data_IF_427669924504
#
_entry.id   IF_427669924504
#
_cell.length_a   1.000
_cell.length_b   1.000
_cell.length_c   1.000
_cell.angle_alpha   90.00
_cell.angle_beta   90.00
_cell.angle_gamma   90.00
#
_symmetry.space_group_name_H-M   'P 1'
#
loop_
_entity.id
_entity.type
_entity.pdbx_description
1 polymer ?
#
# COMPACT_ATOMS: atom_id res chain seq x y z
N UNK A 1 34.48 1.75 3.58
CA UNK A 1 33.88 0.79 4.49
C UNK A 1 32.90 0.42 4.40
N UNK A 2 32.05 -1.03 3.73
CA UNK A 2 30.60 -1.30 3.13
C UNK A 2 30.20 -1.41 4.81
N UNK A 3 29.39 -1.07 5.40
CA UNK A 3 28.73 -1.23 7.13
C UNK A 3 28.81 -2.82 6.99
N UNK A 4 28.61 -2.86 8.46
CA UNK A 4 28.19 -4.62 8.82
C UNK A 4 26.72 -4.20 9.00
N UNK A 5 25.89 -5.90 8.30
CA UNK A 5 24.84 -5.85 8.59
C UNK A 5 24.57 -6.07 10.20
N UNK A 6 23.12 -5.93 10.38
CA UNK A 6 23.07 -5.57 12.05
C UNK A 6 21.61 -6.61 12.05
N UNK A 7 20.49 -6.44 11.17
CA UNK A 7 19.17 -7.40 10.91
C UNK A 7 18.98 -7.32 9.38
N UNK A 8 17.97 -8.16 9.48
CA UNK A 8 17.04 -8.84 8.00
C UNK A 8 15.90 -7.60 8.06
N UNK A 9 15.55 -7.30 7.82
CA UNK A 9 14.21 -6.72 7.11
C UNK A 9 13.75 -7.10 5.81
N UNK A 10 12.23 -7.63 6.13
CA UNK A 10 11.62 -8.76 5.59
C UNK A 10 10.40 -7.78 4.96
N UNK A 11 9.65 -7.59 3.75
CA UNK A 11 8.68 -7.06 3.48
C UNK A 11 7.70 -8.32 2.78
N UNK A 12 7.16 -9.50 3.37
CA UNK A 12 6.44 -10.72 2.56
C UNK A 12 5.29 -10.44 2.47
N UNK A 13 4.99 -10.03 1.26
CA UNK A 13 3.64 -9.67 0.59
C UNK A 13 3.14 -11.46 0.49
N UNK A 14 1.99 -11.20 -0.22
CA UNK A 14 0.65 -12.03 -0.95
C UNK A 14 1.42 -13.02 -1.88
N UNK A 15 2.24 -12.53 -3.06
CA UNK A 15 2.81 -13.20 -4.19
C UNK A 15 4.75 -13.21 -4.44
N UNK A 16 5.07 -12.29 -3.61
CA UNK A 16 6.45 -11.64 -3.49
C UNK A 16 6.96 -11.68 -1.76
N UNK A 17 8.35 -11.67 -2.02
CA UNK A 17 8.94 -11.30 -0.66
C UNK A 17 10.33 -10.43 -1.36
N UNK A 18 10.57 -9.44 -0.52
CA UNK A 18 11.63 -8.32 -0.53
C UNK A 18 11.78 -8.78 0.80
N UNK A 19 13.23 -9.04 0.88
CA UNK A 19 14.68 -9.05 1.85
C UNK A 19 15.43 -8.08 1.74
N UNK A 20 16.12 -7.67 2.55
CA UNK A 20 17.08 -6.51 2.76
C UNK A 20 17.91 -7.13 4.07
N UNK A 21 19.27 -6.84 3.68
CA UNK A 21 20.59 -6.81 5.10
C UNK A 21 20.51 -5.27 5.77
N UNK A 22 20.39 -5.21 6.54
CA UNK A 22 20.19 -3.59 7.03
C UNK A 22 21.47 -3.25 8.29
N UNK A 23 22.28 -2.25 7.88
CA UNK A 23 23.07 -1.73 8.86
C UNK A 23 22.41 -1.10 10.27
N UNK A 24 22.98 -0.99 11.76
CA UNK A 24 22.71 -0.68 12.85
C UNK A 24 22.09 0.82 12.38
N UNK A 25 22.68 1.75 11.50
CA UNK A 25 21.84 3.10 11.03
C UNK A 25 20.75 3.25 9.87
N UNK A 26 20.40 1.92 9.87
CA UNK A 26 18.61 1.50 8.92
C UNK A 26 18.81 1.93 7.49
N UNK A 27 20.52 1.76 7.14
CA UNK A 27 20.89 2.05 5.13
C UNK A 27 20.56 0.31 4.98
N UNK A 28 20.40 0.03 3.70
CA UNK A 28 20.22 -1.06 3.04
C UNK A 28 21.91 -1.15 2.48
N UNK A 29 22.33 -2.54 2.80
CA UNK A 29 23.14 -2.52 2.14
C UNK A 29 23.30 -3.76 1.60
N UNK A 30 22.30 -4.87 1.33
CA UNK A 30 22.31 -5.63 0.10
C UNK A 30 20.59 -6.20 0.27
N UNK A 31 19.74 -6.57 -0.88
CA UNK A 31 18.90 -7.25 -0.99
C UNK A 31 18.62 -8.16 -1.86
N UNK A 32 17.13 -8.72 -2.00
CA UNK A 32 16.27 -9.87 -2.42
C UNK A 32 14.86 -9.57 -2.87
N UNK A 33 14.89 -9.49 -4.00
CA UNK A 33 13.47 -9.96 -4.61
C UNK A 33 12.84 -11.04 -4.89
N UNK A 34 11.91 -11.79 -5.12
CA UNK A 34 12.00 -13.26 -5.43
C UNK A 34 9.97 -13.25 -5.25
N UNK A 35 9.35 -14.44 -5.91
CA UNK A 35 8.11 -14.59 -6.23
C UNK A 35 7.89 -15.60 -4.39
N UNK A 36 8.57 -15.77 -3.73
CA UNK A 36 8.54 -16.84 -2.59
C UNK A 36 7.48 -15.88 -1.77
N UNK A 37 6.19 -15.42 -1.84
CA UNK A 37 4.97 -14.97 -1.63
C UNK A 37 4.55 -15.80 -0.92
N UNK A 38 3.66 -15.33 0.53
CA UNK A 38 2.67 -16.31 1.36
C UNK A 38 1.77 -17.32 0.48
N UNK A 39 1.15 -16.90 -0.82
CA UNK A 39 0.39 -18.34 -1.84
C UNK A 39 1.46 -19.21 -1.91
N UNK A 40 2.98 -19.22 -2.00
CA UNK A 40 3.68 -19.92 -2.89
C UNK A 40 4.30 -20.89 -1.52
N UNK A 41 3.95 -20.89 -0.43
CA UNK A 41 4.50 -21.20 0.67
C UNK A 41 3.19 -21.89 1.59
N UNK A 42 3.38 -23.18 2.08
CA UNK A 42 2.64 -23.79 3.37
C UNK A 42 3.80 -23.41 4.71
N UNK A 43 3.06 -22.65 5.96
CA UNK A 43 3.13 -22.61 7.22
C UNK A 43 4.76 -23.56 7.53
N UNK A 44 4.63 -24.61 7.42
CA UNK A 44 5.96 -25.70 8.15
C UNK A 44 6.81 -25.36 6.81
N UNK A 45 7.04 -24.69 5.55
CA UNK A 45 8.44 -24.06 4.63
C UNK A 45 8.86 -23.09 5.96
N UNK A 46 8.37 -21.75 6.10
CA UNK A 46 9.27 -21.10 6.68
C UNK A 46 10.02 -20.91 8.05
N UNK A 47 10.39 -21.90 8.25
CA UNK A 47 11.88 -22.10 9.13
C UNK A 47 12.86 -22.45 7.62
N UNK A 48 12.91 -22.95 6.95
CA UNK A 48 13.73 -23.06 5.66
C UNK A 48 14.11 -22.33 5.50
N UNK A 49 12.59 -20.92 4.72
CA UNK A 49 13.09 -20.19 4.14
C UNK A 49 13.76 -18.71 4.85
N UNK A 50 13.56 -18.70 6.62
CA UNK A 50 14.25 -18.11 7.86
C UNK A 50 15.92 -18.37 7.68
N UNK A 51 15.83 -19.93 7.31
CA UNK A 51 17.12 -20.40 6.95
C UNK A 51 17.77 -19.98 5.98
N UNK A 52 17.27 -19.72 4.88
CA UNK A 52 17.99 -19.49 3.65
C UNK A 52 18.15 -18.00 4.03
N UNK A 53 17.33 -17.20 4.61
CA UNK A 53 17.24 -15.68 4.75
C UNK A 53 18.70 -15.77 5.47
N UNK A 54 19.03 -16.05 6.93
CA UNK A 54 20.32 -15.96 7.50
C UNK A 54 21.33 -16.67 6.93
N UNK A 55 21.33 -17.28 5.94
CA UNK A 55 22.62 -18.33 5.06
C UNK A 55 22.71 -17.48 3.90
N UNK A 56 21.89 -16.23 3.05
CA UNK A 56 22.62 -15.36 2.59
C UNK A 56 23.00 -14.16 2.63
N UNK A 57 22.33 -13.77 4.12
CA UNK A 57 22.96 -12.35 4.75
C UNK A 57 23.17 -11.83 6.19
N UNK A 58 23.22 -13.47 6.32
CA UNK A 58 23.82 -13.81 8.07
C UNK A 58 23.29 -14.49 8.97
N UNK A 59 24.04 -14.87 10.00
CA UNK A 59 22.69 -15.37 11.09
C UNK A 59 22.34 -14.00 11.99
N UNK A 60 21.69 -13.11 11.62
CA UNK A 60 20.71 -12.03 12.06
C UNK A 60 19.47 -11.93 12.46
N UNK A 61 19.15 -11.53 13.37
CA UNK A 61 18.29 -10.95 14.08
C UNK A 61 16.95 -10.80 12.59
N UNK A 62 16.08 -10.82 12.61
CA UNK A 62 14.97 -10.87 11.31
C UNK A 62 13.23 -10.16 11.82
N UNK A 63 13.12 -9.45 11.21
CA UNK A 63 11.95 -8.29 11.26
C UNK A 63 11.30 -8.32 10.00
N UNK A 64 9.78 -9.14 10.27
CA UNK A 64 8.93 -9.27 8.89
C UNK A 64 7.77 -8.61 8.86
N UNK A 65 7.13 -7.91 7.30
CA UNK A 65 5.65 -7.38 8.00
C UNK A 65 5.33 -7.78 6.79
N UNK A 66 4.20 -7.56 6.77
CA UNK A 66 2.89 -7.66 5.73
C UNK A 66 1.98 -9.16 5.90
N UNK A 67 2.24 -9.88 4.55
CA UNK A 67 0.90 -10.98 4.95
C UNK A 67 1.47 -12.07 5.56
N UNK A 68 3.10 -12.42 5.52
CA UNK A 68 3.37 -13.31 6.31
C UNK A 68 2.99 -13.15 7.99
N UNK A 69 1.88 -12.54 8.59
CA UNK A 69 1.25 -12.05 9.72
C UNK A 69 -0.13 -12.33 9.36
N UNK A 70 -1.06 -12.94 8.42
CA UNK A 70 -2.14 -12.82 8.26
C UNK A 70 -2.72 -14.59 8.39
N UNK A 71 -4.04 -14.59 8.53
CA UNK A 71 -4.55 -15.79 8.65
C UNK A 71 -3.92 -16.95 8.12
N UNK A 72 -3.59 -16.79 6.23
CA UNK A 72 -2.62 -17.33 5.32
C UNK A 72 -1.20 -17.53 5.67
N UNK A 73 -0.32 -16.34 6.40
CA UNK A 73 0.74 -16.97 6.49
C UNK A 73 0.84 -17.74 7.30
N UNK A 74 2.43 -17.69 7.70
CA UNK A 74 3.08 -18.41 8.76
C UNK A 74 2.39 -18.47 10.63
N UNK A 75 2.29 -16.87 10.81
CA UNK A 75 1.81 -17.12 12.41
C UNK A 75 0.68 -15.81 12.70
N UNK A 76 -0.95 -16.02 12.76
CA UNK A 76 -1.91 -14.82 12.37
C UNK A 76 -1.12 -13.79 13.64
N UNK A 77 -0.89 -12.74 13.48
CA UNK A 77 -0.11 -11.87 14.16
C UNK A 77 -1.96 -10.94 14.41
N UNK A 78 -2.37 -11.07 15.18
CA UNK A 78 -3.40 -10.05 15.96
C UNK A 78 -3.82 -8.89 15.64
N UNK A 79 -3.95 -7.76 14.84
CA UNK A 79 -4.51 -6.86 14.77
C UNK A 79 -4.48 -5.76 15.69
N UNK A 80 -3.80 -4.73 15.59
CA UNK A 80 -3.58 -3.17 16.95
C UNK A 80 -5.00 -2.48 16.48
N UNK A 81 -5.55 -2.41 17.50
CA UNK A 81 -6.90 -1.08 16.89
C UNK A 81 -5.86 -0.28 17.11
N UNK A 82 -6.63 0.95 15.79
CA UNK A 82 -6.80 2.41 15.74
C UNK A 82 -6.81 3.26 17.37
N UNK A 83 -6.43 3.96 18.17
CA UNK A 83 -5.54 4.74 17.70
C UNK A 83 -4.04 3.79 17.20
N UNK A 84 -3.13 3.72 16.90
CA UNK A 84 -2.13 2.65 16.91
C UNK A 84 -0.84 3.79 16.37
N UNK A 85 -0.32 3.46 18.01
CA UNK A 85 1.42 3.92 17.48
C UNK A 85 2.27 2.88 17.07
N UNK A 86 3.71 3.42 16.71
CA UNK A 86 4.76 2.63 16.66
C UNK A 86 5.31 1.52 17.70
N UNK A 87 5.19 2.27 19.18
CA UNK A 87 4.94 1.53 20.45
C UNK A 87 4.30 0.23 20.74
N UNK A 88 2.84 0.65 20.40
CA UNK A 88 1.82 -0.72 20.33
C UNK A 88 2.13 -1.53 19.20
N UNK A 89 2.56 -1.44 18.01
CA UNK A 89 2.84 -2.50 17.06
C UNK A 89 4.63 -3.16 17.39
N UNK A 90 5.22 -2.84 18.13
CA UNK A 90 6.17 -3.75 18.55
C UNK A 90 6.16 -4.10 19.68
N UNK A 91 5.16 -3.70 20.65
CA UNK A 91 4.78 -4.30 21.70
C UNK A 91 3.74 -5.58 21.62
N UNK A 92 3.10 -5.59 20.40
CA UNK A 92 2.20 -6.50 19.75
C UNK A 92 3.36 -7.67 18.71
N UNK A 93 3.95 -7.04 18.54
CA UNK A 93 5.12 -7.95 17.51
C UNK A 93 4.98 -9.43 18.31
N UNK A 94 4.77 -10.69 17.40
CA UNK A 94 4.85 -12.34 17.96
C UNK A 94 6.58 -12.67 17.18
N UNK A 95 6.74 -13.26 18.10
CA UNK A 95 8.34 -14.31 18.20
C UNK A 95 7.90 -15.52 17.49
N UNK A 96 7.59 -15.95 16.24
CA UNK A 96 7.08 -17.39 15.57
C UNK A 96 8.54 -18.32 15.54
N UNK A 97 10.05 -17.87 15.96
CA UNK A 97 11.25 -18.44 16.07
C UNK A 97 12.20 -17.40 16.32
N UNK A 98 13.33 -17.92 17.23
CA UNK A 98 14.15 -17.49 17.76
C UNK A 98 14.72 -16.41 16.85
N UNK A 99 14.51 -15.04 17.81
CA UNK A 99 15.47 -13.93 16.43
C UNK A 99 14.47 -13.36 15.27
N UNK A 100 13.07 -13.75 15.54
CA UNK A 100 12.51 -13.58 14.17
C UNK A 100 11.19 -13.03 14.44
N UNK A 101 10.82 -11.72 14.08
CA UNK A 101 9.37 -11.19 14.74
C UNK A 101 8.51 -10.75 13.40
N UNK A 102 7.50 -11.10 13.64
CA UNK A 102 6.27 -10.76 12.92
C UNK A 102 5.35 -9.39 13.19
N UNK A 103 5.49 -8.13 12.41
CA UNK A 103 4.71 -7.18 12.78
C UNK A 103 2.85 -6.99 12.52
N UNK A 104 1.94 -6.89 13.84
CA UNK A 104 1.03 -6.73 13.09
C UNK A 104 0.53 -5.69 12.33
N UNK A 105 -0.64 -5.85 11.82
CA UNK A 105 -1.36 -4.86 11.01
C UNK A 105 -2.15 -4.07 11.79
N UNK A 106 -2.88 -3.22 11.19
CA UNK A 106 -4.00 -2.27 11.96
C UNK A 106 -5.62 -2.44 11.63
N UNK A 107 -6.24 -2.26 12.54
CA UNK A 107 -7.80 -2.43 12.31
C UNK A 107 -8.74 -1.44 13.04
N UNK A 108 -9.47 -0.56 12.27
CA UNK A 108 -10.36 0.40 12.51
C UNK A 108 -11.83 -1.02 13.22
N UNK A 109 -11.45 -0.82 14.45
CA UNK A 109 -12.92 -1.93 15.63
C UNK A 109 -14.02 -1.45 15.52
N UNK A 110 -14.41 0.07 15.85
CA UNK A 110 -15.34 0.83 16.62
C UNK A 110 -15.60 1.94 15.34
N UNK A 111 -16.98 2.17 15.45
CA UNK A 111 -17.43 3.45 14.47
C UNK A 111 -18.59 2.94 13.34
N UNK A 112 -19.02 3.25 11.81
CA UNK A 112 -19.57 3.06 11.01
C UNK A 112 -19.16 2.25 10.35
N UNK A 113 -17.79 2.23 10.00
CA UNK A 113 -17.04 1.28 8.98
C UNK A 113 -15.97 0.24 9.44
N UNK A 114 -15.95 -0.70 9.57
CA UNK A 114 -15.05 -1.89 10.13
C UNK A 114 -13.89 -1.82 8.42
N UNK A 115 -12.50 -1.61 9.49
CA UNK A 115 -11.57 -1.63 8.32
C UNK A 115 -10.24 -2.53 8.84
N UNK A 116 -9.45 -2.56 7.73
CA UNK A 116 -7.82 -3.69 8.14
C UNK A 116 -6.86 -3.00 7.76
N UNK A 117 -5.63 -2.97 7.37
CA UNK A 117 -4.27 -2.58 6.51
C UNK A 117 -3.23 -3.87 7.53
N UNK A 118 -2.13 -4.45 6.52
CA UNK A 118 -1.08 -5.28 7.16
C UNK A 118 -0.31 -5.23 6.05
N UNK A 119 0.66 -4.75 6.38
CA UNK A 119 2.26 -4.28 5.86
C UNK A 119 2.29 -2.32 5.66
N UNK A 120 1.02 -1.85 5.14
CA UNK A 120 0.65 -0.37 4.97
C UNK A 120 1.22 0.88 6.05
N UNK A 121 0.74 0.12 7.22
CA UNK A 121 1.13 0.71 8.64
C UNK A 121 2.62 1.20 8.33
N UNK A 122 3.70 -0.11 8.03
CA UNK A 122 4.42 0.55 8.22
C UNK A 122 5.22 1.03 7.23
N UNK A 123 4.85 1.41 5.87
CA UNK A 123 5.68 2.37 5.38
C UNK A 123 5.00 3.67 6.00
N UNK A 124 3.30 3.99 6.61
CA UNK A 124 3.26 5.04 7.62
C UNK A 124 4.21 5.80 8.31
N UNK A 125 4.78 4.62 9.11
CA UNK A 125 5.58 4.93 10.03
C UNK A 125 7.45 5.45 9.80
N UNK A 126 7.68 4.68 8.53
CA UNK A 126 8.69 5.01 8.31
C UNK A 126 8.97 6.14 7.36
N UNK A 127 7.75 6.79 6.68
CA UNK A 127 7.71 8.04 6.53
C UNK A 127 7.83 9.02 6.92
N UNK A 128 7.43 8.83 8.05
CA UNK A 128 7.15 9.77 9.64
C UNK A 128 8.18 9.68 10.45
N UNK A 129 9.10 8.57 10.05
CA UNK A 129 10.22 8.60 10.92
C UNK A 129 11.70 8.45 10.07
N UNK A 130 11.34 8.49 8.70
CA UNK A 130 12.05 9.29 8.08
C UNK A 130 12.31 10.89 7.78
N UNK A 131 11.47 11.68 8.22
CA UNK A 131 11.04 12.61 8.20
C UNK A 131 10.37 13.22 6.65
N UNK A 132 9.85 12.60 5.69
CA UNK A 132 9.58 12.13 4.50
C UNK A 132 7.55 12.65 4.44
N UNK A 133 7.19 12.73 5.65
CA UNK A 133 5.99 13.43 6.36
C UNK A 133 5.48 13.75 7.80
N UNK A 134 5.27 14.50 7.72
CA UNK A 134 4.29 15.38 9.53
C UNK A 134 4.17 14.02 9.90
N UNK A 135 3.84 14.02 11.63
CA UNK A 135 3.62 13.27 12.03
C UNK A 135 2.09 12.99 12.10
N UNK A 136 1.44 14.29 12.01
CA UNK A 136 -0.24 14.60 11.61
C UNK A 136 -0.33 14.54 10.01
N UNK A 137 -0.93 13.91 9.62
CA UNK A 137 -0.54 13.84 8.10
C UNK A 137 -1.74 13.36 7.52
N UNK A 138 -2.12 13.05 5.78
CA UNK A 138 -3.14 12.27 5.15
C UNK A 138 -2.00 11.54 4.54
N UNK A 139 -1.97 9.80 4.06
CA UNK A 139 -1.33 9.69 3.28
C UNK A 139 -2.83 8.61 2.71
N UNK A 140 -1.90 8.78 1.18
CA UNK A 140 -2.86 7.52 0.24
C UNK A 140 -1.94 7.08 -0.29
N UNK A 141 -2.46 5.54 -0.35
CA UNK A 141 -1.15 4.37 -0.71
C UNK A 141 -2.27 3.25 -1.68
N UNK A 142 -2.13 3.82 -3.44
CA UNK A 142 -2.44 3.17 -4.25
C UNK A 142 -2.00 2.22 -4.36
N UNK A 143 -2.97 1.42 -4.91
CA UNK A 143 -2.27 -0.27 -5.19
C UNK A 143 -4.04 -0.86 -5.78
N UNK A 144 -4.09 -2.27 -5.17
CA UNK A 144 -5.22 -3.14 -5.43
C UNK A 144 -6.11 -2.61 -4.49
N UNK A 145 -5.74 -2.08 -3.06
CA UNK A 145 -6.74 -2.14 -2.46
C UNK A 145 -5.97 -0.23 -2.01
N UNK A 146 -6.49 0.86 -2.48
CA UNK A 146 -6.04 2.19 -1.85
C UNK A 146 -5.89 2.24 -1.00
N UNK A 147 -5.32 2.73 0.09
CA UNK A 147 -5.20 3.22 1.64
C UNK A 147 -5.91 4.90 1.40
N UNK A 148 -6.20 5.63 1.86
CA UNK A 148 -6.89 6.61 2.95
C UNK A 148 -6.12 6.87 4.01
N UNK A 149 -5.58 7.05 4.88
CA UNK A 149 -4.88 7.20 6.18
C UNK A 149 -4.70 8.27 6.54
N UNK A 150 -5.29 7.97 7.78
CA UNK A 150 -4.82 9.33 8.74
C UNK A 150 -3.90 9.48 10.00
N UNK A 151 -3.41 10.56 10.20
CA UNK A 151 -2.15 10.26 11.18
C UNK A 151 -2.35 11.46 12.03
N UNK A 152 -2.50 11.22 13.56
CA UNK A 152 -2.66 12.51 14.59
C UNK A 152 -1.06 12.33 15.14
N UNK A 153 -0.32 13.45 15.81
CA UNK A 153 0.63 12.80 16.65
C UNK A 153 1.54 11.75 16.57
N UNK A 154 1.54 11.16 15.30
CA UNK A 154 2.29 9.86 14.91
C UNK A 154 1.26 8.96 15.26
N UNK A 155 0.24 8.46 15.36
CA UNK A 155 -0.05 7.55 15.51
C UNK A 155 -1.47 7.73 14.71
N UNK A 156 -1.58 6.13 13.78
CA UNK A 156 -2.93 6.24 12.39
C UNK A 156 -4.34 6.25 13.94
N UNK A 157 -4.88 7.23 13.08
CA UNK A 157 -6.56 7.19 13.98
C UNK A 157 -6.94 6.69 13.11
N UNK A 158 -7.68 6.79 11.83
CA UNK A 158 -8.39 6.52 11.12
C UNK A 158 -7.79 5.95 9.37
N UNK A 159 -8.70 5.29 8.99
CA UNK A 159 -8.33 4.74 7.59
C UNK A 159 -9.15 4.40 6.94
N UNK A 160 -9.59 4.45 5.30
CA UNK A 160 -10.00 3.81 4.35
C UNK A 160 -9.70 2.76 3.29
N UNK A 161 -9.96 2.12 3.26
CA UNK A 161 -10.22 1.18 2.14
C UNK A 161 -10.84 1.39 1.12
N UNK A 162 -10.09 1.70 -0.38
CA UNK A 162 -11.37 1.69 -1.32
C UNK A 162 -10.36 0.47 -2.20
N UNK A 163 -11.25 -0.23 -2.88
CA UNK A 163 -10.46 -1.40 -4.04
C UNK A 163 -10.79 -1.04 -5.19
N UNK A 164 -10.54 0.39 -5.50
CA UNK A 164 -10.19 1.05 -6.87
C UNK A 164 -9.29 -0.21 -7.91
N UNK A 165 -8.05 -0.32 -7.32
CA UNK A 165 -7.12 -1.58 -8.45
C UNK A 165 -7.95 -2.79 -9.18
N UNK A 166 -8.10 -3.51 -7.54
CA UNK A 166 -9.23 -4.60 -7.80
C UNK A 166 -10.32 -4.54 -8.87
N UNK A 167 -11.37 -3.45 -8.47
CA UNK A 167 -12.50 -2.92 -9.44
C UNK A 167 -11.12 -2.82 -10.88
N UNK A 168 -10.84 -2.02 -11.03
CA UNK A 168 -10.09 -1.96 -12.81
C UNK A 168 -10.13 -3.31 -12.79
N UNK A 169 -8.97 -4.07 -12.20
CA UNK A 169 -8.69 -5.36 -12.85
C UNK A 169 -9.68 -6.59 -13.16
N UNK A 170 -10.60 -6.42 -12.24
CA UNK A 170 -12.14 -7.47 -12.79
C UNK A 170 -12.68 -6.76 -13.73
N UNK A 171 -13.19 -5.41 -13.52
CA UNK A 171 -13.79 -4.93 -15.35
C UNK A 171 -13.03 -5.35 -16.02
N UNK A 172 -11.19 -5.08 -16.56
CA UNK A 172 -10.55 -5.84 -17.15
C UNK A 172 -11.04 -6.80 -17.70
N UNK A 173 -11.04 -7.68 -17.32
CA UNK A 173 -10.39 -9.12 -17.49
C UNK A 173 -12.40 -9.79 -17.43
N UNK A 174 -13.30 -9.38 -16.81
CA UNK A 174 -14.55 -10.16 -16.93
C UNK A 174 -15.86 -8.80 -17.02
N UNK A 175 -16.85 -9.27 -17.68
CA UNK A 175 -18.18 -8.75 -17.67
C UNK A 175 -18.04 -8.31 -18.66
N UNK A 176 -18.85 -7.11 -19.26
CA UNK A 176 -19.15 -6.41 -20.01
C UNK A 176 -18.06 -5.28 -20.64
N UNK A 177 -16.97 -5.57 -20.37
CA UNK A 177 -16.18 -3.75 -20.45
C UNK A 177 -14.42 -5.15 -20.12
N UNK A 178 -14.69 -6.35 -20.33
CA UNK A 178 -13.24 -7.15 -20.49
C UNK A 178 -12.98 -7.01 -22.26
N UNK A 179 -11.74 -7.01 -22.07
CA UNK A 179 -11.05 -6.61 -23.42
C UNK A 179 -11.10 -5.48 -23.75
N UNK A 180 -12.14 -4.57 -23.48
CA UNK A 180 -11.96 -3.06 -23.59
C UNK A 180 -11.09 -2.45 -23.10
N UNK A 181 -10.62 -2.69 -21.51
CA UNK A 181 -9.94 -1.87 -21.07
C UNK A 181 -8.36 -2.54 -21.24
N UNK A 182 -7.99 -2.97 -22.11
CA UNK A 182 -6.61 -3.61 -22.34
C UNK A 182 -5.58 -2.22 -22.47
N UNK A 183 -6.06 -1.18 -23.27
CA UNK A 183 -5.14 0.04 -23.74
C UNK A 183 -4.17 0.13 -22.19
N UNK A 184 -2.95 1.41 -22.84
CA UNK A 184 -2.45 1.78 -21.90
C UNK A 184 -3.59 2.99 -21.17
N UNK A 185 -2.69 2.95 -19.15
CA UNK A 185 -3.11 4.19 -18.81
C UNK A 185 -2.13 4.85 -18.50
N UNK A 186 -2.52 6.02 -19.16
CA UNK A 186 -1.85 7.39 -19.15
C UNK A 186 -2.04 8.60 -17.99
N UNK A 187 -2.10 9.47 -17.80
CA UNK A 187 -2.14 11.03 -17.71
C UNK A 187 -2.19 11.83 -18.87
N UNK A 188 -3.33 12.02 -19.45
CA UNK A 188 -4.08 12.49 -20.21
C UNK A 188 -5.48 13.35 -20.09
N UNK A 189 -6.17 13.43 -21.70
CA UNK A 189 -7.55 14.23 -21.52
C UNK A 189 -8.36 13.22 -20.79
N UNK A 190 -8.23 11.60 -21.75
CA UNK A 190 -9.39 10.70 -21.54
C UNK A 190 -9.66 10.29 -19.91
N UNK A 191 -7.93 10.77 -19.51
CA UNK A 191 -7.89 9.85 -18.14
C UNK A 191 -8.62 10.94 -16.98
N UNK A 192 -8.04 12.66 -17.38
CA UNK A 192 -8.48 13.23 -16.75
C UNK A 192 -10.40 13.67 -17.01
N UNK A 193 -10.55 13.29 -17.62
CA UNK A 193 -12.24 13.57 -18.07
C UNK A 193 -12.41 12.34 -17.27
N UNK A 194 -12.17 11.39 -17.20
CA UNK A 194 -12.34 10.03 -15.78
C UNK A 194 -12.78 10.86 -14.59
N UNK A 195 -11.22 11.33 -14.08
CA UNK A 195 -11.21 11.65 -12.77
C UNK A 195 -12.48 12.59 -12.76
N UNK A 196 -12.77 13.28 -13.23
CA UNK A 196 -13.79 14.68 -13.15
C UNK A 196 -15.21 14.00 -13.26
N UNK A 197 -15.13 13.14 -14.13
CA UNK A 197 -16.40 12.07 -14.29
C UNK A 197 -16.63 11.46 -12.77
N UNK A 198 -15.74 10.54 -12.21
CA UNK A 198 -15.40 9.98 -10.92
C UNK A 198 -16.10 10.59 -9.81
N UNK A 199 -15.71 12.31 -9.63
CA UNK A 199 -15.79 13.06 -8.93
C UNK A 199 -17.09 13.44 -8.48
N UNK A 200 -17.73 13.64 -9.52
CA UNK A 200 -19.13 13.86 -9.73
C UNK A 200 -20.10 12.63 -9.75
N UNK A 201 -19.62 11.72 -9.41
CA UNK A 201 -20.43 10.31 -9.83
C UNK A 201 -21.02 10.20 -8.55
N UNK A 202 -22.85 9.96 -8.49
CA UNK A 202 -23.14 10.04 -7.59
C UNK A 202 -23.60 7.86 -7.38
N UNK A 203 -23.62 7.24 -8.27
CA UNK A 203 -23.77 5.93 -8.62
C UNK A 203 -22.92 5.73 -9.32
N UNK A 204 -21.86 4.69 -8.94
CA UNK A 204 -20.44 4.26 -9.27
C UNK A 204 -20.93 3.37 -10.72
N UNK A 205 -21.54 2.62 -10.51
CA UNK A 205 -22.33 1.07 -11.26
C UNK A 205 -22.53 1.77 -12.86
N UNK A 206 -23.55 2.69 -12.62
CA UNK A 206 -24.02 4.03 -13.70
C UNK A 206 -23.10 4.66 -14.57
N UNK A 207 -21.97 5.13 -13.62
CA UNK A 207 -21.19 5.89 -14.56
C UNK A 207 -20.06 4.85 -14.99
N UNK A 208 -19.64 3.84 -14.41
CA UNK A 208 -18.91 2.33 -15.36
C UNK A 208 -19.72 2.51 -16.73
N UNK A 209 -20.38 1.98 -16.58
CA UNK A 209 -21.49 1.58 -17.53
C UNK A 209 -21.43 3.26 -19.22
N UNK A 210 -20.82 4.19 -18.78
CA UNK A 210 -20.65 5.47 -19.26
C UNK A 210 -19.67 4.90 -20.77
N UNK A 211 -18.67 3.64 -20.07
CA UNK A 211 -17.58 3.64 -20.64
C UNK A 211 -17.87 2.66 -21.94
N UNK A 212 -18.94 1.53 -21.57
CA UNK A 212 -19.14 1.00 -22.55
C UNK A 212 -20.47 1.42 -23.52
N UNK A 213 -21.46 2.43 -23.08
CA UNK A 213 -22.08 3.49 -24.28
C UNK A 213 -21.59 4.22 -24.75
N UNK A 214 -20.64 4.71 -24.26
CA UNK A 214 -19.69 5.99 -25.01
C UNK A 214 -18.51 5.68 -26.25
N UNK A 215 -18.69 4.31 -26.14
CA UNK A 215 -17.87 3.71 -27.13
C UNK A 215 -18.69 3.11 -28.40
N UNK A 216 -20.21 2.81 -27.95
CA UNK A 216 -21.29 2.21 -28.85
C UNK A 216 -22.20 3.11 -28.92
N UNK A 217 -22.19 4.54 -28.88
CA UNK A 217 -22.41 5.84 -29.50
C UNK A 217 -21.19 6.95 -30.02
N UNK A 218 -19.84 6.22 -30.01
CA UNK A 218 -18.44 7.05 -30.84
C UNK A 218 -18.59 8.21 -29.79
N UNK A 219 -18.80 8.04 -29.08
CA UNK A 219 -18.77 9.74 -27.38
C UNK A 219 -17.07 9.25 -26.90
N UNK A 220 -16.36 8.19 -27.16
CA UNK A 220 -15.19 7.60 -26.24
C UNK A 220 -14.83 6.71 -27.57
N UNK A 221 -13.26 6.86 -27.75
CA UNK A 221 -12.30 6.35 -28.58
C UNK A 221 -11.67 4.86 -27.95
N UNK A 222 -12.02 4.03 -28.52
CA UNK A 222 -11.53 2.31 -28.16
C UNK A 222 -10.17 2.52 -27.05
N UNK A 223 -9.38 3.43 -27.68
CA UNK A 223 -7.94 3.34 -27.00
C UNK A 223 -7.92 4.02 -26.05
N UNK A 224 -9.09 5.13 -25.54
CA UNK A 224 -9.15 5.97 -24.39
C UNK A 224 -9.62 5.38 -23.19
N UNK A 225 -10.65 4.25 -23.82
CA UNK A 225 -11.61 3.50 -22.87
C UNK A 225 -11.02 2.63 -21.68
N UNK A 226 -9.52 2.25 -21.51
CA UNK A 226 -8.46 2.24 -20.58
C UNK A 226 -8.64 3.32 -19.58
N UNK A 227 -7.99 4.42 -19.57
CA UNK A 227 -7.57 5.38 -19.60
C UNK A 227 -8.41 6.30 -18.94
N UNK A 228 -9.86 6.07 -19.31
CA UNK A 228 -11.11 6.78 -18.46
C UNK A 228 -11.89 6.31 -17.80
N UNK A 229 -11.93 5.23 -17.65
CA UNK A 229 -12.19 4.15 -16.61
C UNK A 229 -11.45 3.83 -15.47
N UNK A 230 -9.95 4.04 -15.60
CA UNK A 230 -8.95 4.05 -14.37
C UNK A 230 -9.74 5.50 -13.76
N UNK A 231 -9.73 6.86 -14.94
CA UNK A 231 -9.87 8.20 -14.38
C UNK A 231 -11.22 8.09 -13.41
N UNK A 232 -12.01 7.21 -13.99
CA UNK A 232 -13.56 7.13 -13.20
C UNK A 232 -13.47 6.41 -12.02
N UNK A 233 -12.73 4.87 -11.89
CA UNK A 233 -12.38 4.73 -10.29
C UNK A 233 -11.40 5.53 -9.45
N UNK A 234 -10.14 6.10 -10.00
CA UNK A 234 -9.89 7.08 -9.24
C UNK A 234 -10.85 8.15 -8.97
N UNK A 235 -10.88 8.90 -9.73
CA UNK A 235 -12.10 10.60 -9.09
C UNK A 235 -13.13 9.94 -7.53
N UNK A 236 -13.80 8.33 -8.05
CA UNK A 236 -14.79 8.38 -6.90
C UNK A 236 -14.30 7.96 -6.17
N UNK A 237 -12.97 7.34 -5.49
CA UNK A 237 -12.10 6.83 -4.82
C UNK A 237 -11.92 7.80 -4.24
N UNK A 238 -11.35 9.54 -5.07
CA UNK A 238 -10.91 10.62 -4.20
C UNK A 238 -12.28 11.34 -3.87
N UNK A 239 -13.75 10.88 -4.22
CA UNK A 239 -14.42 11.40 -4.07
C UNK A 239 -15.33 10.73 -2.55
N UNK A 240 -14.65 10.33 -2.32
CA UNK A 240 -14.68 9.34 -0.62
C UNK A 240 -14.33 10.74 0.33
N UNK A 241 -13.33 11.51 -0.13
CA UNK A 241 -12.94 12.74 0.34
C UNK A 241 -13.07 13.96 0.34
N UNK A 242 -13.70 14.94 1.77
CA UNK A 242 -14.02 16.49 1.65
C UNK A 242 -12.75 17.21 1.74
N UNK A 243 -11.76 16.63 2.33
CA UNK A 243 -10.50 17.58 2.69
C UNK A 243 -9.30 17.63 2.15
N UNK A 244 -9.30 16.81 0.71
CA UNK A 244 -7.88 17.00 -0.25
C UNK A 244 -7.47 18.26 -0.41
N UNK A 245 -8.23 19.49 -0.24
CA UNK A 245 -8.08 20.79 -0.19
C UNK A 245 -8.12 21.59 1.04
N UNK A 246 -7.79 20.90 1.88
CA UNK A 246 -7.90 21.65 3.10
C UNK A 246 -6.17 21.31 3.86
N UNK A 247 -5.40 20.05 3.64
CA UNK A 247 -4.11 19.75 3.62
C UNK A 247 -3.45 18.58 2.53
N UNK A 248 -2.42 18.94 2.47
CA UNK A 248 -1.35 18.02 1.83
C UNK A 248 -1.63 16.49 2.16
N UNK A 249 -1.75 15.55 0.56
CA UNK A 249 -1.69 14.15 0.51
C UNK A 249 -0.63 13.71 0.31
N UNK A 250 -0.03 13.14 1.17
CA UNK A 250 0.95 12.52 1.19
C UNK A 250 1.36 10.57 0.40
N UNK A 251 1.86 10.74 -0.81
CA UNK A 251 1.16 9.61 -1.65
C UNK A 251 2.87 8.58 -1.11
N UNK A 252 2.42 7.32 -0.48
CA UNK A 252 3.42 5.91 -0.47
C UNK A 252 3.17 5.50 -1.73
N UNK A 253 4.32 5.16 -2.38
CA UNK A 253 4.57 4.28 -3.37
C UNK A 253 4.75 5.06 -4.78
N UNK A 254 5.66 4.27 -5.23
CA UNK A 254 6.44 5.24 -6.70
C UNK A 254 5.66 4.38 -7.34
N UNK A 255 6.14 5.04 -8.52
CA UNK A 255 6.02 4.28 -9.86
C UNK A 255 4.61 5.56 -10.97
N UNK A 256 4.22 4.60 -11.63
CA UNK A 256 3.13 4.81 -12.80
C UNK A 256 1.77 5.17 -11.74
N UNK A 257 1.31 4.20 -11.08
CA UNK A 257 0.01 4.14 -10.08
C UNK A 257 0.16 5.70 -9.42
N UNK A 258 1.56 5.91 -8.60
CA UNK A 258 1.54 7.27 -7.85
C UNK A 258 1.36 8.22 -8.36
N UNK A 259 1.84 8.12 -9.80
CA UNK A 259 1.28 9.65 -10.88
C UNK A 259 0.08 9.53 -11.18
N UNK A 260 -0.56 8.84 -11.58
CA UNK A 260 -1.91 8.81 -11.48
C UNK A 260 -2.62 9.58 -10.49
N UNK A 261 -2.33 8.62 -9.19
CA UNK A 261 -3.39 9.43 -8.27
C UNK A 261 -2.67 10.94 -7.83
N UNK A 262 -1.11 11.29 -8.19
CA UNK A 262 -1.09 12.93 -7.88
C UNK A 262 -1.62 13.38 -9.24
N UNK A 263 -2.10 12.93 -10.39
CA UNK A 263 -2.59 14.11 -11.32
C UNK A 263 -4.29 14.05 -11.13
N UNK A 264 -4.61 12.97 -10.36
CA UNK A 264 -5.88 13.16 -10.21
C UNK A 264 -6.38 14.02 -8.42
N UNK A 265 -5.56 13.82 -7.44
CA UNK A 265 -5.81 14.98 -6.65
C UNK A 265 -5.33 16.25 -7.13
N UNK A 266 -4.06 16.72 -8.21
CA UNK A 266 -4.47 17.73 -8.50
C UNK A 266 -5.57 17.99 -8.78
N UNK A 267 -6.16 16.88 -10.24
CA UNK A 267 -7.67 17.53 -10.68
C UNK A 267 -8.60 17.91 -10.33
N UNK A 268 -8.74 17.30 -8.44
CA UNK A 268 -9.50 17.29 -7.26
C UNK A 268 -9.29 18.73 -6.85
N UNK A 269 -8.33 19.18 -7.19
CA UNK A 269 -7.79 20.78 -6.70
C UNK A 269 -7.23 20.69 -5.51
N UNK A 270 -6.84 19.38 -4.92
CA UNK A 270 -5.69 18.85 -3.54
C UNK A 270 -4.25 19.00 -4.15
N UNK A 271 -3.40 18.99 -2.89
CA UNK A 271 -2.09 18.85 -2.69
C UNK A 271 -1.02 17.76 -2.74
N UNK A 272 -0.87 17.38 -3.83
CA UNK A 272 -0.36 15.93 -3.46
C UNK A 272 1.11 16.10 -3.72
N UNK A 273 1.84 15.06 -2.31
CA UNK A 273 3.42 15.29 -2.29
C UNK A 273 3.54 13.75 -2.27
N UNK A 274 4.89 13.10 -3.30
CA UNK A 274 5.00 12.22 -3.47
C UNK A 274 6.38 12.01 -2.51
N UNK A 275 5.91 10.92 -1.83
CA UNK A 275 6.89 10.21 -0.51
C UNK A 275 7.61 9.58 -1.29
N UNK A 276 9.38 9.65 -1.37
CA UNK A 276 10.66 8.96 -2.13
C UNK A 276 10.42 7.53 -0.85
N UNK A 277 10.80 6.64 -2.52
CA UNK A 277 10.61 5.01 -1.87
C UNK A 277 11.64 5.03 -0.27
N UNK A 278 11.86 3.74 -0.29
CA UNK A 278 12.21 3.42 0.88
C UNK A 278 11.49 3.69 2.50
N UNK A 279 10.07 4.11 2.33
CA UNK A 279 8.84 3.81 3.92
C UNK A 279 9.12 2.52 4.37
N UNK A 280 8.91 1.74 3.93
CA UNK A 280 9.00 0.28 4.16
C UNK A 280 9.93 -0.31 4.96
N UNK A 281 11.60 0.31 4.75
CA UNK A 281 12.78 -0.22 5.41
C UNK A 281 13.12 0.74 5.89
N UNK A 282 12.16 2.47 6.39
CA UNK A 282 12.57 2.78 6.60
C UNK A 282 11.41 2.36 8.11
N UNK A 283 10.59 2.14 8.10
CA UNK A 283 9.39 1.48 9.30
C UNK A 283 10.00 0.45 9.73
N UNK A 284 10.52 -0.51 9.04
CA UNK A 284 11.10 -1.81 9.34
C UNK A 284 12.21 -1.21 10.49
N UNK A 285 13.20 -0.51 10.09
CA UNK A 285 14.04 0.38 11.11
C UNK A 285 13.61 0.63 12.28
N UNK A 286 12.40 1.85 12.12
CA UNK A 286 12.30 2.30 13.51
C UNK A 286 11.42 0.89 14.47
N UNK A 287 11.01 0.22 13.60
CA UNK A 287 10.61 -1.13 15.04
C UNK A 287 11.76 -1.64 15.39
N UNK A 288 12.40 -2.05 15.08
CA UNK A 288 14.03 -2.32 14.89
C UNK A 288 14.93 -1.91 16.32
N UNK A 289 14.81 -0.62 15.94
CA UNK A 289 15.53 0.63 16.62
C UNK A 289 14.83 0.83 18.55
N UNK A 290 13.28 0.66 18.60
CA UNK A 290 12.50 0.61 18.92
C UNK A 290 12.86 -0.58 20.03
N UNK A 291 13.21 -1.47 20.08
CA UNK A 291 13.40 -2.96 20.43
C UNK A 291 15.02 -3.44 20.81
N UNK A 292 15.49 -2.85 20.22
CA UNK A 292 16.88 -2.81 20.33
C UNK A 292 17.51 -2.18 21.72
#
# INVERSE_FOLDING_TARGET
MVGRAAYIAVDWGTTNRRAFAMSEAGTVLDSLGDDRGILALTPDAYPGEIAALRARFGALPIIAVGMVGSNRGWQAAPYVAAPATLAALVDACLEPAPDVWIVPGVALRDGARPDVMRGEEIQVFGAIGAGAAPATALFCQPGTHNKWIETVDGAITDFTTVMTGEFFALLRTHGILAGTLDGAVEDGTSFRAGVRRGLASRNLAATLFEVRSGLLLERLGPGDAAAHASGILIGADLGTRDDLQRRPVHLLGGGHLAALYAAAITEANGDPVIVPDGSTTAGIHAIWSLRA
#
